data_IF_631628835454
#
_entry.id   IF_631628835454
#
_cell.length_a   1.000
_cell.length_b   1.000
_cell.length_c   1.000
_cell.angle_alpha   90.00
_cell.angle_beta   90.00
_cell.angle_gamma   90.00
#
_symmetry.space_group_name_H-M   'P 1'
#
loop_
_entity.id
_entity.type
_entity.pdbx_description
1 polymer ?
#
# COMPACT_ATOMS: atom_id res chain seq x y z
N UNK A 1 -6.38 25.28 3.03
CA UNK A 1 -7.46 25.00 3.97
C UNK A 1 -8.42 23.56 2.45
N UNK A 2 -8.22 22.65 2.40
CA UNK A 2 -8.59 21.88 1.28
C UNK A 2 -9.86 21.11 2.09
N UNK A 3 -11.00 21.12 1.25
CA UNK A 3 -12.28 20.20 1.70
C UNK A 3 -12.27 19.08 0.43
N UNK A 4 -12.25 17.59 0.96
CA UNK A 4 -12.55 16.65 0.36
C UNK A 4 -13.45 15.90 1.11
N UNK A 5 -14.11 14.95 0.82
CA UNK A 5 -15.20 14.15 1.24
C UNK A 5 -14.92 12.55 1.68
N UNK A 6 -15.12 12.67 3.10
CA UNK A 6 -14.69 11.67 3.74
C UNK A 6 -15.52 10.54 3.10
N UNK A 7 -14.92 8.74 2.68
CA UNK A 7 -15.94 7.58 2.55
C UNK A 7 -17.56 7.63 3.31
N UNK A 8 -17.78 8.54 4.16
CA UNK A 8 -19.30 8.53 4.38
C UNK A 8 -19.84 9.89 4.16
N UNK A 9 -19.63 10.21 2.60
CA UNK A 9 -19.81 11.62 2.20
C UNK A 9 -19.35 13.55 3.18
N UNK A 10 -19.00 13.11 4.17
CA UNK A 10 -18.63 14.10 4.83
C UNK A 10 -17.68 14.81 4.56
N UNK A 11 -17.96 16.14 4.19
CA UNK A 11 -17.20 17.29 4.04
C UNK A 11 -15.90 17.87 5.20
N UNK A 12 -14.97 16.97 5.54
CA UNK A 12 -13.87 17.59 6.14
C UNK A 12 -13.09 19.06 5.70
N UNK A 13 -12.74 19.29 6.68
CA UNK A 13 -12.12 20.05 6.63
C UNK A 13 -10.23 19.71 7.00
N UNK A 14 -9.65 19.92 6.44
CA UNK A 14 -8.53 19.53 6.46
C UNK A 14 -7.00 20.59 6.15
N UNK A 15 -5.88 21.22 6.78
CA UNK A 15 -5.10 21.49 6.26
C UNK A 15 -4.30 21.19 4.97
N UNK A 16 -3.74 21.97 4.10
CA UNK A 16 -3.32 21.46 2.96
C UNK A 16 -2.28 20.84 3.14
N UNK A 17 -1.25 20.74 4.06
CA UNK A 17 -0.28 19.80 4.69
C UNK A 17 -0.52 18.07 4.88
N UNK A 18 -1.97 18.41 6.17
CA UNK A 18 -2.19 16.83 6.00
C UNK A 18 -3.15 16.23 4.77
N UNK A 19 -3.68 16.91 3.95
CA UNK A 19 -4.00 16.15 2.41
C UNK A 19 -3.21 15.83 1.70
N UNK A 20 -2.15 16.84 1.53
CA UNK A 20 -0.90 16.25 0.57
C UNK A 20 -0.51 14.65 1.19
N UNK A 21 -0.16 15.03 2.32
CA UNK A 21 0.60 13.78 3.29
C UNK A 21 -0.37 12.61 2.82
N UNK A 22 -1.49 12.87 3.18
CA UNK A 22 -2.85 11.89 3.02
C UNK A 22 -2.72 11.09 1.34
N UNK A 23 -3.00 11.88 0.69
CA UNK A 23 -2.69 11.39 -0.59
C UNK A 23 -1.35 10.72 -1.11
N UNK A 24 -0.32 10.93 -0.46
CA UNK A 24 1.13 10.40 -1.11
C UNK A 24 1.43 9.21 0.17
N UNK A 25 0.67 9.12 1.10
CA UNK A 25 1.31 8.09 2.19
C UNK A 25 0.86 6.59 1.88
N UNK A 26 -0.36 6.45 1.01
CA UNK A 26 -0.15 5.10 1.12
C UNK A 26 0.58 4.26 -0.01
N UNK A 27 1.18 4.86 -0.62
CA UNK A 27 1.94 4.14 -1.27
C UNK A 27 2.90 2.86 -0.85
N UNK A 28 3.61 2.73 0.10
CA UNK A 28 4.08 1.26 0.72
C UNK A 28 2.72 0.36 0.84
N UNK A 29 1.64 0.84 1.74
CA UNK A 29 0.79 -0.08 1.81
C UNK A 29 0.05 -0.76 0.55
N UNK A 30 -0.49 0.24 -0.24
CA UNK A 30 -0.56 -0.14 -1.71
C UNK A 30 0.12 -1.24 -2.40
N UNK A 31 1.43 -0.91 -2.46
CA UNK A 31 2.55 -1.90 -2.88
C UNK A 31 2.20 -3.09 -2.05
N UNK A 32 2.13 -3.45 -0.80
CA UNK A 32 2.13 -4.63 0.09
C UNK A 32 0.54 -5.16 -0.15
N UNK A 33 -0.54 -4.69 -0.35
CA UNK A 33 -1.61 -5.04 -0.53
C UNK A 33 -1.67 -5.66 -2.06
N UNK A 34 -1.01 -5.52 -2.75
CA UNK A 34 -0.61 -6.11 -4.28
C UNK A 34 0.22 -7.14 -4.21
N UNK A 35 1.19 -7.36 -3.47
CA UNK A 35 2.31 -8.18 -3.33
C UNK A 35 1.23 -9.25 -2.46
N UNK A 36 0.41 -9.10 -1.77
CA UNK A 36 -0.32 -10.06 -0.80
C UNK A 36 -1.30 -10.44 -1.63
N UNK A 37 -2.40 -9.79 -2.04
CA UNK A 37 -2.97 -10.38 -3.43
C UNK A 37 -2.67 -11.25 -4.08
N UNK A 38 -1.43 -11.31 -5.00
CA UNK A 38 -0.48 -11.87 -6.22
C UNK A 38 0.48 -13.00 -5.36
N UNK A 39 0.53 -12.95 -4.27
CA UNK A 39 1.20 -14.36 -3.12
C UNK A 39 0.73 -15.36 -3.63
N UNK A 40 1.67 -15.53 -4.31
CA UNK A 40 2.25 -17.80 -4.31
C UNK A 40 2.65 -18.45 -3.29
N UNK A 41 1.43 -19.14 -2.63
CA UNK A 41 1.76 -19.73 -1.43
C UNK A 41 2.66 -20.73 -1.68
N UNK A 42 3.84 -20.89 -1.59
CA UNK A 42 4.82 -21.66 -1.68
C UNK A 42 5.34 -21.56 -0.33
N UNK A 43 5.08 -23.22 0.34
CA UNK A 43 5.58 -23.69 1.40
C UNK A 43 6.96 -24.05 1.72
N UNK A 44 7.59 -23.50 2.30
CA UNK A 44 9.37 -23.66 1.94
C UNK A 44 10.09 -23.74 3.70
N UNK A 45 11.04 -24.33 3.90
CA UNK A 45 11.91 -24.66 4.75
C UNK A 45 12.92 -23.41 4.95
N UNK A 46 13.22 -23.09 3.73
CA UNK A 46 14.26 -22.67 3.22
C UNK A 46 13.82 -21.45 3.25
N UNK A 47 14.54 -20.10 4.06
CA UNK A 47 14.01 -18.21 4.51
C UNK A 47 14.83 -17.97 2.76
N UNK A 48 15.70 -18.57 2.34
CA UNK A 48 16.51 -17.78 0.63
C UNK A 48 15.59 -17.64 -0.20
N UNK A 49 14.33 -18.40 -0.24
CA UNK A 49 13.49 -19.06 -1.35
C UNK A 49 12.48 -17.90 -1.48
N UNK A 50 11.95 -17.82 0.08
CA UNK A 50 10.88 -16.44 0.38
C UNK A 50 11.02 -15.14 -0.30
N UNK A 51 12.57 -14.96 0.33
CA UNK A 51 13.59 -13.72 -0.45
C UNK A 51 13.59 -13.66 -1.73
N UNK A 52 13.99 -14.66 -2.72
CA UNK A 52 13.94 -14.62 -4.06
C UNK A 52 12.34 -14.85 -4.72
N UNK A 53 11.63 -14.91 -4.22
CA UNK A 53 10.05 -15.03 -5.42
C UNK A 53 9.83 -13.56 -4.74
N UNK A 54 10.18 -12.63 -3.52
CA UNK A 54 9.37 -11.42 -2.97
C UNK A 54 10.21 -11.07 -3.96
N UNK A 55 11.88 -10.95 -4.11
CA UNK A 55 12.42 -10.33 -5.53
C UNK A 55 12.02 -10.32 -6.27
N UNK A 56 11.60 -11.42 -7.15
CA UNK A 56 10.52 -11.66 -8.49
C UNK A 56 9.33 -10.83 -8.77
N UNK A 57 8.65 -10.89 -7.78
CA UNK A 57 7.10 -10.57 -7.71
C UNK A 57 7.49 -9.13 -7.50
N UNK A 58 8.25 -8.41 -7.06
CA UNK A 58 8.38 -6.85 -6.93
C UNK A 58 9.18 -5.86 -8.05
N UNK A 59 10.13 -7.04 -8.54
CA UNK A 59 10.83 -6.64 -10.05
C UNK A 59 10.08 -6.59 -11.01
N UNK A 60 8.73 -7.73 -11.12
CA UNK A 60 7.69 -7.59 -12.39
C UNK A 60 7.02 -6.76 -12.21
#
# INVERSE_FOLDING_TARGET
MTRKPNSKGKVVKAPSLVHKYNETMGGVDLGDQLIAQYETQFRSLKLWKKILFNLLMTAT
#
